data_IF_270870713136
#
_entry.id   IF_270870713136
#
_cell.length_a   1.000
_cell.length_b   1.000
_cell.length_c   1.000
_cell.angle_alpha   90.00
_cell.angle_beta   90.00
_cell.angle_gamma   90.00
#
_symmetry.space_group_name_H-M   'P 1'
#
loop_
_entity.id
_entity.type
_entity.pdbx_description
1 polymer ?
#
# COMPACT_ATOMS: atom_id res chain seq x y z
N UNK A 1 14.54 -2.63 6.50
CA UNK A 1 14.97 -1.92 5.34
C UNK A 1 14.13 -2.04 4.04
N UNK A 2 14.13 -3.39 3.57
CA UNK A 2 13.68 -3.41 2.00
C UNK A 2 12.06 -2.87 1.70
N UNK A 3 11.37 -2.47 2.72
CA UNK A 3 9.94 -1.43 2.56
C UNK A 3 10.48 -0.29 2.37
N UNK A 4 11.11 0.68 3.12
CA UNK A 4 12.07 1.31 3.30
C UNK A 4 12.22 2.34 1.71
N UNK A 5 13.36 1.02 0.95
CA UNK A 5 13.73 1.19 -0.12
C UNK A 5 12.44 1.31 -1.31
N UNK A 6 11.71 0.55 -1.19
CA UNK A 6 10.50 0.05 -2.04
C UNK A 6 9.13 1.91 -1.90
N UNK A 7 9.20 2.10 -0.62
CA UNK A 7 8.72 3.29 -0.23
C UNK A 7 9.81 4.86 -1.61
N UNK A 8 10.98 4.68 -1.13
CA UNK A 8 11.90 5.40 -1.61
C UNK A 8 11.88 5.78 -2.80
N UNK A 9 12.01 4.21 -3.82
CA UNK A 9 11.94 4.77 -4.90
C UNK A 9 10.87 5.24 -5.53
N UNK A 10 9.35 5.15 -5.24
CA UNK A 10 8.34 5.73 -5.59
C UNK A 10 8.25 5.00 -6.72
N UNK A 11 8.12 4.40 -7.48
CA UNK A 11 7.99 3.30 -8.77
C UNK A 11 7.02 2.72 -8.37
N UNK A 12 5.83 2.77 -9.75
CA UNK A 12 4.54 1.72 -9.26
C UNK A 12 5.21 0.35 -9.42
N UNK A 13 4.07 -0.60 -9.48
CA UNK A 13 4.52 -2.18 -9.07
C UNK A 13 3.67 -2.42 -10.26
N UNK A 14 4.02 -3.34 -10.81
CA UNK A 14 2.71 -4.27 -12.06
C UNK A 14 1.94 -3.92 -12.07
N UNK A 15 1.10 -3.25 -10.88
CA UNK A 15 -0.05 -3.37 -10.79
C UNK A 15 -0.70 -2.22 -10.97
N UNK A 16 0.59 -0.93 -10.96
CA UNK A 16 0.30 0.55 -10.79
C UNK A 16 0.09 1.16 -9.56
N UNK A 17 0.30 0.28 -8.69
CA UNK A 17 0.40 0.98 -7.37
C UNK A 17 1.74 1.33 -6.86
N UNK A 18 1.89 2.71 -6.04
CA UNK A 18 2.51 3.16 -6.12
C UNK A 18 2.90 3.54 -4.40
N UNK A 19 3.66 3.01 -3.91
CA UNK A 19 4.05 3.24 -2.32
C UNK A 19 4.03 4.48 -1.80
N UNK A 20 3.22 5.21 -1.20
CA UNK A 20 3.70 6.86 -0.65
C UNK A 20 3.95 6.75 0.84
N UNK A 21 3.75 5.51 1.57
CA UNK A 21 4.19 5.19 2.91
C UNK A 21 3.92 4.64 3.58
N UNK A 22 4.22 3.78 4.88
CA UNK A 22 4.06 3.13 5.39
C UNK A 22 4.22 2.97 7.10
N UNK A 23 3.08 3.46 7.92
CA UNK A 23 2.87 3.58 9.71
C UNK A 23 2.66 2.47 9.94
N UNK A 24 3.42 2.10 11.25
CA UNK A 24 3.65 1.06 11.62
C UNK A 24 3.23 1.23 13.34
N UNK A 25 2.23 0.90 13.72
CA UNK A 25 2.33 0.91 15.63
C UNK A 25 2.50 -0.11 15.98
N UNK A 26 2.72 0.69 17.33
CA UNK A 26 3.52 -0.32 18.56
C UNK A 26 2.53 -1.45 19.05
N UNK A 27 1.34 -1.89 18.24
CA UNK A 27 0.85 -3.07 19.25
C UNK A 27 1.13 -3.83 17.32
N UNK A 28 1.60 -3.59 16.25
CA UNK A 28 1.70 -4.69 15.10
C UNK A 28 0.54 -4.33 14.57
N UNK A 29 -0.22 -3.31 14.55
CA UNK A 29 -0.94 -2.98 13.19
C UNK A 29 0.00 -2.08 12.23
N UNK A 30 -0.42 -1.63 11.01
CA UNK A 30 0.67 -1.36 9.93
C UNK A 30 -0.73 -0.53 8.79
N UNK A 31 -0.21 0.54 8.67
CA UNK A 31 -1.42 1.55 7.36
C UNK A 31 -0.27 2.12 6.32
N UNK A 32 -0.74 1.14 5.20
CA UNK A 32 -0.12 1.48 4.01
C UNK A 32 -0.83 2.73 3.21
N UNK A 33 0.03 3.62 3.16
CA UNK A 33 -0.71 5.30 1.56
C UNK A 33 -0.09 4.62 0.42
N UNK A 34 -0.88 4.68 -0.54
CA UNK A 34 -0.51 4.33 -1.55
C UNK A 34 -1.38 5.11 -2.90
N UNK A 35 -0.51 5.62 -3.54
CA UNK A 35 -1.50 5.77 -5.35
C UNK A 35 -1.61 4.66 -5.51
N UNK A 36 -2.66 4.74 -5.89
CA UNK A 36 -2.89 3.28 -6.83
C UNK A 36 -4.34 3.85 -8.12
N UNK A 37 -4.48 2.83 -9.07
CA UNK A 37 -5.91 3.33 -10.17
C UNK A 37 -7.05 2.82 -9.49
N UNK A 38 -6.97 2.09 -8.65
CA UNK A 38 -8.53 1.75 -7.60
C UNK A 38 -7.94 0.26 -6.59
N UNK A 39 -8.66 0.46 -5.49
CA UNK A 39 -8.87 -0.78 -4.36
C UNK A 39 -8.30 -1.80 -5.06
N UNK A 40 -8.49 -2.53 -5.15
CA UNK A 40 -8.31 -3.55 -5.83
C UNK A 40 -6.51 -4.40 -6.52
N UNK A 41 -6.99 -2.73 -7.46
CA UNK A 41 -5.34 -3.29 -7.44
C UNK A 41 -4.36 -3.26 -6.27
N UNK A 42 -4.78 -2.27 -4.85
CA UNK A 42 -3.70 -2.64 -3.87
C UNK A 42 -3.88 -3.92 -3.22
N UNK A 43 -5.47 -4.77 -3.46
CA UNK A 43 -5.73 -5.67 -2.81
C UNK A 43 -4.74 -6.81 -3.85
N UNK A 44 -4.28 -6.88 -5.28
CA UNK A 44 -3.60 -7.67 -6.05
C UNK A 44 -2.24 -7.20 -5.60
N UNK A 45 -1.85 -6.00 -5.34
CA UNK A 45 -0.26 -5.76 -4.94
C UNK A 45 0.22 -6.46 -3.39
N UNK A 46 -0.92 -6.41 -2.47
CA UNK A 46 -1.01 -7.21 -1.33
C UNK A 46 -0.58 -8.48 -1.52
N UNK A 47 -1.64 -9.49 -2.08
CA UNK A 47 -1.49 -10.77 -2.50
C UNK A 47 -0.46 -10.91 -2.90
N UNK A 48 0.33 -10.30 -3.96
CA UNK A 48 1.54 -10.94 -4.82
C UNK A 48 2.84 -10.46 -3.87
N UNK A 49 2.63 -9.33 -2.27
CA UNK A 49 3.77 -9.22 -1.69
C UNK A 49 3.70 -10.86 -0.62
N UNK A 50 2.67 -11.43 -0.08
CA UNK A 50 2.24 -12.77 0.64
C UNK A 50 1.56 -11.65 1.76
N UNK A 51 1.07 -10.34 1.88
CA UNK A 51 0.53 -10.33 2.73
C UNK A 51 -0.96 -9.41 2.70
N UNK A 52 -1.99 -10.49 1.95
CA UNK A 52 -2.95 -10.57 1.75
C UNK A 52 -3.98 -9.48 2.81
N UNK A 53 -4.78 -8.45 2.30
CA UNK A 53 -5.68 -7.75 2.58
C UNK A 53 -7.05 -8.07 1.83
N UNK A 54 -8.52 -8.24 2.84
CA UNK A 54 -9.61 -8.22 2.47
C UNK A 54 -10.16 -6.84 2.14
N UNK A 55 -10.47 -6.75 1.06
CA UNK A 55 -11.30 -5.78 0.03
C UNK A 55 -12.11 -4.39 1.20
N UNK A 56 -12.50 -5.05 2.18
CA UNK A 56 -13.45 -4.11 3.33
C UNK A 56 -12.41 -3.18 4.37
N UNK A 57 -11.04 -3.10 3.97
CA UNK A 57 -9.47 -3.16 4.67
C UNK A 57 -9.15 -1.64 3.96
N UNK A 58 -9.20 -1.67 2.49
CA UNK A 58 -8.48 -1.14 1.86
C UNK A 58 -9.83 0.44 1.16
N UNK A 59 -9.36 1.46 1.72
CA UNK A 59 -9.75 2.71 1.53
C UNK A 59 -9.91 3.47 1.10
N UNK A 60 -9.97 4.18 -0.38
CA UNK A 60 -9.77 4.95 -1.08
C UNK A 60 -9.98 6.42 -0.67
N UNK A 61 -8.88 7.44 -0.77
CA UNK A 61 -9.06 8.71 0.15
C UNK A 61 -8.85 9.74 -1.35
N UNK A 62 -9.63 10.37 -1.67
CA UNK A 62 -9.63 11.49 -2.63
C UNK A 62 -8.81 12.63 -2.46
N UNK A 63 -8.52 13.22 -1.24
CA UNK A 63 -7.96 13.74 -0.71
C UNK A 63 -6.57 13.81 0.33
N UNK A 64 -5.37 14.33 0.51
CA UNK A 64 -4.53 13.98 1.16
C UNK A 64 -4.57 15.84 2.15
N UNK A 65 -4.70 16.02 3.12
CA UNK A 65 -4.69 17.22 3.12
C UNK A 65 -3.39 18.11 3.14
#
# INVERSE_FOLDING_TARGET
EQMSTWIQSGQPDEFGVKPLGIFMGTTGQGWCLSEAPNADAVCRAHEAKGVPLPRGDVHEVMTLP
#
